data_IF_961605491908
#
_entry.id   IF_961605491908
#
_cell.length_a   1.000
_cell.length_b   1.000
_cell.length_c   1.000
_cell.angle_alpha   90.00
_cell.angle_beta   90.00
_cell.angle_gamma   90.00
#
_symmetry.space_group_name_H-M   'P 1'
#
loop_
_entity.id
_entity.type
_entity.pdbx_description
1 polymer ?
#
# COMPACT_ATOMS: atom_id res chain seq x y z
N UNK A 1 -9.76 -12.06 -9.82
CA UNK A 1 -9.09 -11.37 -9.73
C UNK A 1 -9.58 -9.81 -9.66
N UNK A 2 -11.09 -9.25 -10.41
CA UNK A 2 -12.26 -8.73 -10.55
C UNK A 2 -12.66 -8.69 -9.01
N UNK A 3 -13.25 -10.43 -9.14
CA UNK A 3 -14.41 -10.64 -8.08
C UNK A 3 -14.36 -9.73 -6.48
N UNK A 4 -12.68 -10.10 -6.01
CA UNK A 4 -12.06 -9.76 -4.90
C UNK A 4 -12.10 -7.88 -4.91
N UNK A 5 -11.62 -7.64 -6.02
CA UNK A 5 -11.68 -5.94 -5.40
C UNK A 5 -12.91 -5.45 -5.92
N UNK A 6 -14.10 -5.98 -6.39
CA UNK A 6 -15.29 -5.80 -6.13
C UNK A 6 -16.24 -6.08 -4.76
N UNK A 7 -16.05 -7.11 -4.35
CA UNK A 7 -16.47 -7.84 -3.24
C UNK A 7 -16.01 -6.51 -1.80
N UNK A 8 -14.77 -6.10 -2.04
CA UNK A 8 -13.64 -5.03 -1.29
C UNK A 8 -14.54 -3.77 -1.44
N UNK A 9 -14.69 -3.45 -3.13
CA UNK A 9 -15.75 -1.77 -2.54
C UNK A 9 -17.06 -1.97 -2.36
N UNK A 10 -17.93 -3.35 -2.59
CA UNK A 10 -19.56 -3.18 -2.01
C UNK A 10 -19.13 -3.19 -0.38
N UNK A 11 -18.30 -3.88 -0.10
CA UNK A 11 -17.88 -4.03 1.32
C UNK A 11 -17.81 -2.28 2.32
N UNK A 12 -16.97 -1.92 1.65
CA UNK A 12 -16.39 -0.66 1.69
C UNK A 12 -17.92 0.34 1.46
N UNK A 13 -18.10 0.40 0.99
CA UNK A 13 -19.99 0.81 0.17
C UNK A 13 -20.72 0.76 1.21
N UNK A 14 -20.88 -0.76 1.69
CA UNK A 14 -21.96 -0.66 2.70
C UNK A 14 -21.72 -0.58 3.92
N UNK A 15 -20.44 -0.63 4.07
CA UNK A 15 -20.10 -0.14 5.85
C UNK A 15 -20.20 1.54 5.88
N UNK A 16 -20.14 2.10 4.77
CA UNK A 16 -19.75 3.14 4.89
C UNK A 16 -21.03 4.18 4.69
N UNK A 17 -22.33 3.62 3.84
CA UNK A 17 -23.68 3.93 4.41
C UNK A 17 -24.68 2.97 5.60
N UNK A 18 -23.69 2.23 5.85
CA UNK A 18 -24.09 1.94 7.34
C UNK A 18 -23.81 3.17 8.12
N UNK A 19 -22.48 3.56 8.21
CA UNK A 19 -21.82 4.32 8.72
C UNK A 19 -22.55 5.74 8.93
N UNK A 20 -23.06 6.53 7.62
CA UNK A 20 -23.45 7.35 7.62
C UNK A 20 -25.02 6.86 8.31
N UNK A 21 -25.88 6.22 7.74
CA UNK A 21 -27.24 5.76 8.97
C UNK A 21 -26.76 5.92 10.39
N UNK A 22 -25.92 5.33 11.04
CA UNK A 22 -25.62 5.12 12.07
C UNK A 22 -25.59 6.59 12.92
N UNK A 23 -24.46 7.32 12.21
CA UNK A 23 -24.28 8.93 12.30
C UNK A 23 -25.87 9.90 12.41
N UNK A 24 -26.52 9.30 11.25
CA UNK A 24 -27.80 9.89 11.35
C UNK A 24 -28.54 9.65 12.47
N UNK A 25 -28.75 8.31 12.79
CA UNK A 25 -29.79 7.82 13.80
C UNK A 25 -29.11 8.26 15.12
N UNK A 26 -28.09 8.06 15.63
CA UNK A 26 -27.27 8.78 17.18
C UNK A 26 -27.88 9.78 17.12
N UNK A 27 -27.73 11.06 16.46
CA UNK A 27 -28.62 12.23 16.25
C UNK A 27 -29.77 12.76 16.22
N UNK A 28 -30.57 11.97 15.83
CA UNK A 28 -31.98 11.75 15.98
C UNK A 28 -32.35 11.33 17.44
N UNK A 29 -31.50 10.19 17.78
CA UNK A 29 -32.28 9.86 19.28
C UNK A 29 -31.92 10.52 20.19
N UNK A 30 -29.90 11.11 20.50
CA UNK A 30 -29.37 11.84 21.49
C UNK A 30 -29.33 13.65 21.89
N UNK A 31 -30.30 13.94 20.41
CA UNK A 31 -30.17 15.01 20.01
C UNK A 31 -29.02 15.78 20.29
N UNK A 32 -27.83 14.99 20.03
CA UNK A 32 -26.36 15.50 19.92
C UNK A 32 -26.03 16.71 19.22
N UNK A 33 -25.98 17.83 19.07
CA UNK A 33 -26.08 19.15 18.50
C UNK A 33 -24.97 19.62 18.49
N UNK A 34 -23.66 19.62 19.80
CA UNK A 34 -22.18 19.87 19.95
C UNK A 34 -21.76 19.93 18.85
N UNK A 35 -21.16 21.82 18.66
CA UNK A 35 -19.62 21.61 17.14
C UNK A 35 -18.53 20.88 18.30
N UNK A 36 -18.61 20.21 19.65
CA UNK A 36 -17.69 19.84 19.90
C UNK A 36 -17.60 17.95 19.29
N UNK A 37 -18.57 17.60 19.38
CA UNK A 37 -18.91 16.14 18.87
C UNK A 37 -18.40 16.33 17.36
N UNK A 38 -18.84 17.13 16.75
CA UNK A 38 -18.13 17.19 15.10
C UNK A 38 -16.78 17.69 14.88
N UNK A 39 -16.18 18.69 15.79
CA UNK A 39 -15.08 18.34 15.87
C UNK A 39 -14.01 17.72 15.97
N UNK A 40 -14.52 16.98 17.32
CA UNK A 40 -14.05 15.62 17.93
C UNK A 40 -13.76 14.28 16.56
N UNK A 41 -15.36 14.24 16.05
CA UNK A 41 -15.14 13.79 14.70
C UNK A 41 -14.29 13.30 13.76
N UNK A 42 -14.09 14.86 13.38
CA UNK A 42 -12.87 15.18 12.22
C UNK A 42 -11.61 14.84 12.80
N UNK A 43 -11.23 15.28 14.16
CA UNK A 43 -10.25 15.18 14.49
C UNK A 43 -9.80 13.28 14.82
N UNK A 44 -10.50 12.65 15.01
CA UNK A 44 -10.02 11.44 14.94
C UNK A 44 -9.91 10.98 13.63
N UNK A 45 -10.76 11.45 12.53
CA UNK A 45 -11.19 11.36 10.89
C UNK A 45 -9.22 11.52 10.78
N UNK A 46 -8.95 12.28 10.75
CA UNK A 46 -7.39 13.14 10.29
C UNK A 46 -6.27 12.36 11.36
N UNK A 47 -6.58 12.02 11.92
CA UNK A 47 -5.55 10.72 13.44
C UNK A 47 -5.40 9.75 12.45
N UNK A 48 -7.11 8.69 11.95
CA UNK A 48 -6.80 8.05 11.27
C UNK A 48 -6.16 8.11 10.12
N UNK A 49 -6.49 9.18 9.51
CA UNK A 49 -6.19 9.51 7.97
C UNK A 49 -4.51 9.68 8.01
N UNK A 50 -3.86 10.49 9.20
CA UNK A 50 -2.69 10.18 9.36
C UNK A 50 -1.39 9.04 10.00
N UNK A 51 -2.34 8.82 10.62
CA UNK A 51 -1.78 6.74 11.37
C UNK A 51 -1.88 5.60 10.50
N UNK A 52 -3.24 5.94 9.66
CA UNK A 52 -3.37 4.01 8.87
C UNK A 52 -3.20 4.73 7.55
N UNK A 53 -2.89 5.76 6.90
CA UNK A 53 -2.55 5.45 5.41
C UNK A 53 -1.26 5.44 4.69
N UNK A 54 -1.33 3.67 4.43
CA UNK A 54 0.08 3.29 3.76
C UNK A 54 0.35 2.59 4.53
N UNK A 55 -0.02 2.48 6.13
CA UNK A 55 1.18 1.10 6.78
C UNK A 55 1.19 -0.38 6.59
N UNK A 56 2.07 -0.37 6.46
CA UNK A 56 2.48 -2.15 6.14
C UNK A 56 1.97 -2.77 7.26
N UNK A 57 1.63 -2.43 8.49
CA UNK A 57 0.78 -2.83 10.01
C UNK A 57 -0.76 -3.25 9.30
N UNK A 58 -1.80 -3.52 8.45
CA UNK A 58 -2.33 -3.79 7.59
C UNK A 58 -2.04 -5.46 7.19
N UNK A 59 -0.75 -5.69 7.16
CA UNK A 59 -0.85 -7.06 6.14
C UNK A 59 -0.74 -7.79 7.52
N UNK A 60 -0.27 -7.60 9.43
CA UNK A 60 -0.56 -8.91 9.82
C UNK A 60 -2.07 -8.88 10.13
N UNK A 61 -2.81 -7.93 10.11
CA UNK A 61 -4.09 -7.96 10.63
C UNK A 61 -5.20 -8.21 9.16
N UNK A 62 -4.88 -8.07 7.98
CA UNK A 62 -5.68 -8.77 6.97
C UNK A 62 -5.15 -9.19 5.91
N UNK A 63 -4.69 -10.35 6.53
CA UNK A 63 -4.26 -11.41 5.33
C UNK A 63 -5.30 -11.66 4.27
N UNK A 64 -5.95 -10.38 3.36
CA UNK A 64 -6.95 -11.17 2.42
C UNK A 64 -5.75 -9.80 1.13
N UNK A 65 -6.27 -10.38 0.05
CA UNK A 65 -5.42 -9.58 -1.33
C UNK A 65 -6.44 -8.19 -1.37
N UNK A 66 -7.39 -8.09 -0.64
CA UNK A 66 -8.27 -6.44 -0.65
C UNK A 66 -7.89 -5.94 0.08
N UNK A 67 -6.42 -5.86 0.76
CA UNK A 67 -6.21 -4.74 1.86
C UNK A 67 -6.05 -3.48 1.43
N UNK A 68 -5.66 -3.08 0.16
CA UNK A 68 -6.04 -1.80 -0.68
C UNK A 68 -7.12 -1.46 -0.30
N UNK A 69 -8.82 -2.06 -0.60
CA UNK A 69 -9.96 -1.60 0.11
C UNK A 69 -10.06 -1.33 1.38
N UNK A 70 -9.59 -2.44 2.30
CA UNK A 70 -9.87 -2.53 3.76
C UNK A 70 -9.36 -1.32 4.27
N UNK A 71 -7.88 -1.05 4.31
CA UNK A 71 -7.12 0.29 4.47
C UNK A 71 -8.01 1.46 4.54
N UNK A 72 -8.94 1.35 3.49
CA UNK A 72 -10.05 2.66 3.28
C UNK A 72 -10.92 2.93 4.49
N UNK A 73 -10.54 2.20 6.03
CA UNK A 73 -11.44 2.59 6.89
C UNK A 73 -12.00 3.96 7.29
N UNK A 74 -10.78 5.10 6.90
CA UNK A 74 -11.26 6.66 6.63
C UNK A 74 -12.55 6.48 6.01
N UNK A 75 -13.29 6.08 4.82
CA UNK A 75 -14.38 6.36 4.25
C UNK A 75 -15.73 5.67 4.87
N UNK A 76 -15.63 4.76 5.51
CA UNK A 76 -17.36 4.64 6.85
C UNK A 76 -16.90 5.53 7.77
N UNK A 77 -15.45 6.49 8.45
CA UNK A 77 -15.68 7.77 9.28
C UNK A 77 -16.12 8.76 8.65
N UNK A 78 -15.66 9.01 7.47
CA UNK A 78 -16.06 10.35 6.80
C UNK A 78 -17.52 10.45 6.45
N UNK A 79 -17.86 9.16 6.18
CA UNK A 79 -19.28 9.33 5.76
C UNK A 79 -20.41 9.18 7.40
N UNK A 80 -19.81 8.34 8.20
CA UNK A 80 -20.41 8.57 9.69
C UNK A 80 -20.15 10.41 10.05
N UNK A 81 -19.08 11.12 9.99
CA UNK A 81 -18.91 12.71 10.50
C UNK A 81 -19.56 13.26 9.18
N UNK A 82 -20.02 13.09 7.99
CA UNK A 82 -20.86 14.08 6.92
C UNK A 82 -22.16 13.75 7.74
N UNK A 83 -22.70 12.86 8.13
CA UNK A 83 -23.84 12.33 8.30
C UNK A 83 -24.17 13.23 9.80
N UNK A 84 -23.33 13.51 11.00
CA UNK A 84 -23.21 14.33 11.91
C UNK A 84 -23.53 16.12 11.16
N UNK A 85 -22.66 16.15 10.07
CA UNK A 85 -22.57 17.58 9.65
C UNK A 85 -24.20 17.94 9.10
N UNK A 86 -24.80 17.28 8.74
CA UNK A 86 -25.88 17.56 8.14
C UNK A 86 -27.08 18.12 9.11
N UNK A 87 -26.97 17.61 10.41
CA UNK A 87 -27.69 18.65 11.94
C UNK A 87 -27.13 19.29 12.55
N UNK A 88 -26.04 19.81 12.36
CA UNK A 88 -25.18 20.49 13.08
C UNK A 88 -25.47 22.21 13.25
N UNK A 89 -26.18 21.97 14.35
CA UNK A 89 -27.13 23.45 14.69
C UNK A 89 -25.36 24.84 14.72
N UNK A 90 -24.79 24.43 15.20
CA UNK A 90 -23.39 25.79 14.64
C UNK A 90 -23.01 25.91 13.21
N UNK A 91 -23.27 24.99 12.17
CA UNK A 91 -23.20 25.49 10.81
C UNK A 91 -24.55 26.10 9.97
N UNK A 92 -24.35 26.97 9.32
CA UNK A 92 -25.80 27.42 8.60
C UNK A 92 -26.20 26.37 7.36
N UNK A 93 -27.10 26.62 7.24
CA UNK A 93 -28.29 25.34 6.78
C UNK A 93 -27.49 25.19 5.20
N UNK A 94 -26.66 25.78 4.32
CA UNK A 94 -26.17 25.80 3.24
C UNK A 94 -24.68 25.20 3.54
N UNK A 95 -23.83 25.58 4.68
CA UNK A 95 -22.89 25.10 5.35
C UNK A 95 -22.35 23.62 5.39
N UNK A 96 -24.02 23.29 6.04
CA UNK A 96 -24.06 21.78 6.68
C UNK A 96 -24.03 20.92 5.33
N UNK A 97 -24.63 21.37 4.15
CA UNK A 97 -24.82 19.93 3.41
C UNK A 97 -23.56 20.53 2.16
N UNK A 98 -22.45 21.37 2.07
CA UNK A 98 -21.17 21.78 1.66
C UNK A 98 -20.38 20.85 2.34
N UNK A 99 -20.50 21.23 3.57
CA UNK A 99 -18.96 20.38 4.56
C UNK A 99 -19.46 18.46 4.47
N UNK A 100 -20.60 18.05 4.26
CA UNK A 100 -21.23 16.25 4.58
C UNK A 100 -21.09 16.51 2.57
N UNK A 101 -21.54 16.80 1.55
CA UNK A 101 -20.99 16.49 0.40
C UNK A 101 -19.53 16.73 0.26
N UNK A 102 -18.57 17.30 0.56
CA UNK A 102 -17.20 17.24 0.70
C UNK A 102 -16.58 16.45 1.64
N UNK A 103 -16.96 15.82 2.52
CA UNK A 103 -16.42 14.64 3.50
C UNK A 103 -17.63 13.31 2.20
N UNK A 104 -18.15 13.34 1.67
CA UNK A 104 -18.38 11.98 0.84
C UNK A 104 -17.75 12.00 0.00
N UNK A 105 -17.24 13.49 -0.93
CA UNK A 105 -16.49 13.73 -1.73
C UNK A 105 -14.96 12.90 -1.55
N UNK A 106 -14.38 13.76 -0.40
CA UNK A 106 -13.26 12.78 0.03
C UNK A 106 -13.46 11.19 0.21
N UNK A 107 -14.54 10.72 1.34
CA UNK A 107 -14.88 9.29 0.84
C UNK A 107 -14.40 8.25 -0.33
N UNK A 108 -14.82 9.32 -1.23
CA UNK A 108 -14.87 8.49 -2.67
C UNK A 108 -13.45 8.72 -3.35
N UNK A 109 -12.87 9.85 -2.62
CA UNK A 109 -11.79 10.04 -4.01
C UNK A 109 -10.96 8.96 -3.01
N UNK A 110 -10.94 8.86 -1.59
CA UNK A 110 -9.91 7.95 -0.85
C UNK A 110 -9.92 6.12 -1.65
N UNK A 111 -11.45 6.15 -1.92
CA UNK A 111 -11.59 4.43 -2.70
C UNK A 111 -11.11 4.21 -3.84
N UNK A 112 -11.87 5.27 -4.45
CA UNK A 112 -11.34 5.12 -5.64
C UNK A 112 -10.45 5.62 -6.52
N UNK A 113 -9.55 6.39 -6.13
CA UNK A 113 -8.52 7.08 -6.87
C UNK A 113 -7.33 6.06 -6.43
N UNK A 114 -6.81 5.46 -5.61
CA UNK A 114 -5.82 3.99 -5.78
C UNK A 114 -6.42 3.45 -7.03
N UNK A 115 -7.13 2.61 -7.28
CA UNK A 115 -7.51 1.80 -8.22
C UNK A 115 -7.45 3.07 -9.91
N UNK A 116 -8.12 3.85 -10.10
CA UNK A 116 -8.02 4.97 -11.05
C UNK A 116 -6.74 5.42 -11.34
N UNK A 117 -6.13 5.43 -10.64
CA UNK A 117 -4.77 6.30 -10.58
C UNK A 117 -3.85 5.14 -11.80
N UNK A 118 -3.96 4.30 -11.97
CA UNK A 118 -3.27 3.45 -13.02
C UNK A 118 -3.97 4.18 -14.40
N UNK A 119 -5.10 4.18 -14.55
CA UNK A 119 -5.97 4.55 -16.04
C UNK A 119 -5.78 6.20 -16.17
N UNK A 120 -5.45 6.80 -15.68
CA UNK A 120 -5.34 8.31 -15.67
C UNK A 120 -3.95 8.94 -15.83
N UNK A 121 -2.95 7.84 -15.49
CA UNK A 121 -1.42 8.21 -15.49
C UNK A 121 -0.71 6.78 -15.92
N UNK A 122 -0.84 6.54 -17.01
CA UNK A 122 -0.54 4.83 -17.46
C UNK A 122 1.42 4.95 -17.13
N UNK A 123 1.79 3.93 -17.30
CA UNK A 123 3.65 3.88 -17.37
C UNK A 123 3.64 3.15 -18.44
N UNK A 124 4.54 4.01 -19.52
CA UNK A 124 4.91 3.04 -20.66
C UNK A 124 6.11 2.30 -19.98
N UNK A 125 5.93 0.87 -21.11
CA UNK A 125 6.64 -0.01 -20.40
C UNK A 125 7.19 -1.19 -21.80
N UNK A 126 8.27 -1.45 -21.66
CA UNK A 126 8.56 -2.38 -22.60
C UNK A 126 8.12 -3.66 -23.14
N UNK A 127 8.16 -3.91 -24.32
CA UNK A 127 7.32 -5.11 -24.73
C UNK A 127 7.63 -6.25 -23.94
N UNK A 128 9.18 -6.89 -23.53
CA UNK A 128 9.25 -7.92 -23.14
C UNK A 128 10.08 -7.16 -21.75
N UNK A 129 10.06 -8.22 -20.67
CA UNK A 129 10.85 -8.10 -19.57
C UNK A 129 12.01 -8.23 -19.86
N UNK A 130 13.17 -7.45 -19.05
CA UNK A 130 14.58 -7.27 -19.55
C UNK A 130 14.91 -7.74 -18.21
N UNK A 131 15.91 -8.56 -18.42
CA UNK A 131 16.85 -9.28 -17.49
C UNK A 131 18.49 -9.34 -17.32
N UNK A 132 18.75 -8.67 -15.95
CA UNK A 132 20.36 -8.54 -15.82
C UNK A 132 20.86 -9.35 -14.51
N UNK A 133 21.80 -10.77 -14.92
CA UNK A 133 21.95 -11.38 -13.85
C UNK A 133 21.12 -11.87 -13.10
N UNK A 134 19.99 -12.31 -13.89
CA UNK A 134 18.63 -12.89 -12.82
C UNK A 134 17.89 -11.42 -11.75
N UNK A 135 18.35 -10.60 -12.34
CA UNK A 135 17.51 -9.02 -11.88
C UNK A 135 16.66 -8.90 -13.13
N UNK A 136 15.22 -8.73 -12.71
CA UNK A 136 14.15 -7.72 -13.06
C UNK A 136 14.65 -6.64 -13.56
N UNK A 137 15.07 -6.11 -14.65
CA UNK A 137 15.92 -4.38 -14.83
C UNK A 137 13.93 -3.66 -14.75
N UNK A 138 14.20 -2.61 -14.54
CA UNK A 138 12.73 -1.90 -14.46
C UNK A 138 12.42 -1.12 -15.89
N UNK A 139 11.46 -0.85 -16.75
CA UNK A 139 11.48 -0.79 -18.19
C UNK A 139 10.80 0.65 -17.76
N UNK A 140 10.43 1.70 -16.71
CA UNK A 140 10.51 2.52 -16.39
C UNK A 140 10.69 2.95 -14.60
N UNK A 141 11.18 4.76 -14.54
CA UNK A 141 11.41 4.96 -13.40
C UNK A 141 10.24 4.74 -12.60
N UNK A 142 9.09 4.54 -12.75
CA UNK A 142 7.99 4.50 -11.80
C UNK A 142 7.68 3.00 -11.39
N UNK A 143 8.65 1.96 -11.99
CA UNK A 143 8.32 0.71 -12.12
C UNK A 143 9.04 -0.58 -11.19
N UNK A 144 10.26 0.15 -10.31
CA UNK A 144 11.51 -0.14 -9.38
C UNK A 144 10.26 -1.84 -8.47
N UNK A 145 9.41 -1.34 -8.07
CA UNK A 145 8.34 -2.02 -7.23
C UNK A 145 8.18 -3.35 -7.95
N UNK A 146 6.77 -3.21 -9.11
CA UNK A 146 6.92 -4.27 -10.35
C UNK A 146 7.90 -5.17 -10.54
N UNK A 147 9.11 -4.53 -10.84
CA UNK A 147 10.63 -5.38 -11.21
C UNK A 147 11.13 -6.03 -10.20
N UNK A 148 11.10 -5.62 -8.79
CA UNK A 148 11.73 -6.06 -8.00
C UNK A 148 10.87 -7.54 -7.88
N UNK A 149 9.57 -7.16 -7.38
CA UNK A 149 8.26 -8.21 -6.98
C UNK A 149 8.59 -9.47 -8.48
N UNK A 150 8.77 -8.72 -9.68
CA UNK A 150 9.13 -10.21 -10.13
C UNK A 150 10.47 -10.88 -9.95
N UNK A 151 11.42 -10.54 -10.12
CA UNK A 151 12.58 -10.89 -9.29
C UNK A 151 12.78 -11.52 -8.04
N UNK A 152 11.63 -11.39 -7.27
CA UNK A 152 11.88 -12.35 -5.94
C UNK A 152 11.08 -13.63 -6.09
N UNK A 153 9.47 -13.49 -6.91
CA UNK A 153 9.03 -13.95 -7.59
C UNK A 153 9.38 -15.49 -8.42
N UNK A 154 10.74 -15.28 -9.15
CA UNK A 154 11.51 -15.91 -9.85
C UNK A 154 12.21 -16.69 -8.92
N UNK A 155 12.45 -15.95 -8.15
CA UNK A 155 13.76 -16.74 -7.02
C UNK A 155 12.60 -17.65 -5.93
N UNK A 156 11.42 -17.34 -6.01
CA UNK A 156 10.37 -18.49 -5.58
C UNK A 156 10.11 -19.31 -6.43
N UNK A 157 10.81 -19.46 -7.67
CA UNK A 157 10.32 -20.46 -8.70
C UNK A 157 9.14 -19.93 -9.22
N UNK A 158 8.32 -18.83 -9.49
CA UNK A 158 6.83 -18.30 -9.54
C UNK A 158 7.51 -17.66 -10.97
N UNK A 159 6.75 -17.96 -12.28
CA UNK A 159 7.31 -17.19 -13.98
C UNK A 159 6.29 -15.99 -13.33
N UNK A 160 6.77 -14.47 -13.97
CA UNK A 160 5.89 -13.54 -13.51
C UNK A 160 6.36 -12.51 -14.85
N UNK A 161 6.01 -11.46 -15.16
CA UNK A 161 6.18 -10.37 -16.04
C UNK A 161 5.92 -9.30 -14.85
N UNK A 162 6.79 -7.88 -15.71
CA UNK A 162 6.97 -6.87 -15.30
C UNK A 162 5.71 -5.98 -15.35
N UNK A 163 5.12 -6.43 -16.68
CA UNK A 163 4.07 -5.63 -17.31
C UNK A 163 2.91 -6.14 -16.47
N UNK A 164 2.77 -7.36 -16.01
CA UNK A 164 1.27 -8.48 -15.46
C UNK A 164 1.31 -7.35 -13.93
N UNK A 165 2.74 -7.47 -13.56
CA UNK A 165 3.18 -6.78 -11.86
C UNK A 165 2.48 -5.69 -11.72
N UNK A 166 2.93 -4.81 -12.81
CA UNK A 166 2.92 -3.21 -12.92
C UNK A 166 0.75 -2.86 -12.73
N UNK A 167 0.04 -4.21 -13.79
CA UNK A 167 -1.13 -3.98 -13.54
C UNK A 167 -1.66 -4.26 -12.11
N UNK A 168 -1.30 -5.60 -11.50
CA UNK A 168 -1.67 -6.39 -10.53
C UNK A 168 -1.24 -5.19 -9.23
N UNK A 169 -0.29 -4.13 -9.49
CA UNK A 169 -0.27 -4.18 -8.10
C UNK A 169 -0.24 -2.26 -8.43
N UNK A 170 -1.44 -1.76 -8.88
CA UNK A 170 -1.83 -0.80 -9.69
C UNK A 170 -0.51 0.67 -9.52
N UNK A 171 0.05 0.46 -10.78
CA UNK A 171 1.56 1.19 -10.68
C UNK A 171 0.61 2.06 -11.57
N UNK A 172 1.45 3.43 -11.31
CA UNK A 172 1.24 4.36 -11.80
C UNK A 172 2.94 4.79 -12.64
N UNK A 173 2.67 6.25 -13.44
CA UNK A 173 3.48 6.99 -13.53
C UNK A 173 4.37 7.86 -12.19
N UNK A 174 3.86 7.71 -11.06
CA UNK A 174 3.86 8.37 -9.42
C UNK A 174 4.53 7.01 -8.95
N UNK A 175 5.04 5.81 -8.97
CA UNK A 175 5.11 4.62 -8.95
C UNK A 175 4.40 3.90 -7.88
N UNK A 176 4.46 2.69 -7.00
CA UNK A 176 3.77 1.67 -6.77
C UNK A 176 3.28 1.81 -5.37
N UNK A 177 2.48 1.35 -4.82
CA UNK A 177 2.05 1.58 -3.13
C UNK A 177 1.80 0.18 -2.43
N UNK A 178 2.85 0.86 -1.77
CA UNK A 178 2.85 -0.54 -0.98
C UNK A 178 1.91 -1.60 -0.19
N UNK A 179 1.27 -1.31 0.01
CA UNK A 179 -0.48 -2.18 -0.25
C UNK A 179 -0.70 -2.50 -1.79
N UNK A 180 -0.18 -2.08 -2.74
CA UNK A 180 -0.19 -2.65 -4.01
C UNK A 180 0.63 -3.43 -4.16
N UNK A 181 1.65 -3.01 -3.94
CA UNK A 181 3.40 -4.04 -4.24
C UNK A 181 2.65 -5.32 -3.78
N UNK A 182 2.11 -5.73 -2.62
CA UNK A 182 1.71 -6.59 -1.53
C UNK A 182 0.93 -7.43 -2.28
N UNK A 183 -0.32 -6.56 -2.68
CA UNK A 183 -1.27 -7.25 -3.90
C UNK A 183 -0.90 -7.77 -4.69
N UNK A 184 0.00 -7.21 -5.78
CA UNK A 184 0.45 -7.96 -6.61
C UNK A 184 1.34 -9.05 -6.31
N UNK A 185 2.31 -8.91 -5.10
CA UNK A 185 2.96 -10.02 -5.17
C UNK A 185 2.08 -11.24 -4.48
N UNK A 186 1.02 -10.98 -3.49
CA UNK A 186 0.40 -12.46 -3.24
C UNK A 186 -0.71 -12.26 -3.97
N UNK A 187 -0.71 -12.27 -4.82
CA UNK A 187 -1.63 -13.01 -6.32
C UNK A 187 -0.72 -14.00 -6.85
N UNK A 188 0.03 -13.52 -7.23
CA UNK A 188 0.62 -14.48 -7.80
C UNK A 188 1.47 -15.69 -7.14
N UNK A 189 2.19 -15.74 -5.77
CA UNK A 189 2.62 -15.94 -4.68
C UNK A 189 1.37 -17.29 -4.49
N UNK A 190 -0.20 -17.20 -4.81
CA UNK A 190 -1.37 -18.18 -4.23
C UNK A 190 -1.35 -18.63 -5.29
N UNK A 191 -1.10 -18.18 -6.47
CA UNK A 191 -0.94 -19.41 -7.46
C UNK A 191 0.05 -20.93 -7.65
N UNK A 192 0.56 -20.47 -6.98
CA UNK A 192 2.22 -21.87 -6.76
C UNK A 192 1.91 -21.95 -5.56
N UNK A 193 0.79 -22.12 -4.31
CA UNK A 193 0.80 -22.35 -2.87
C UNK A 193 1.76 -21.62 -1.87
N UNK A 194 2.67 -20.68 -2.34
CA UNK A 194 3.22 -19.95 -1.82
C UNK A 194 2.80 -19.03 -0.73
N UNK A 195 3.04 -18.70 0.46
CA UNK A 195 2.42 -17.71 1.43
C UNK A 195 3.44 -16.40 1.51
N UNK A 196 2.93 -15.32 0.66
CA UNK A 196 3.79 -14.12 1.00
C UNK A 196 3.72 -13.53 2.96
N UNK A 197 4.98 -13.15 3.56
CA UNK A 197 4.87 -12.69 4.83
C UNK A 197 5.57 -11.57 4.85
N UNK A 198 5.60 -10.53 5.70
CA UNK A 198 6.33 -9.46 6.11
C UNK A 198 7.50 -9.98 6.51
N UNK A 199 8.56 -9.43 6.41
CA UNK A 199 10.23 -9.80 6.88
C UNK A 199 10.33 -8.97 7.97
N UNK A 200 10.87 -9.27 9.22
CA UNK A 200 11.50 -8.74 10.71
C UNK A 200 11.65 -6.99 10.31
N UNK A 201 11.64 -6.13 10.65
CA UNK A 201 12.19 -4.91 10.28
C UNK A 201 13.39 -4.47 11.02
N UNK A 202 14.02 -5.71 11.81
CA UNK A 202 15.66 -5.95 12.45
C UNK A 202 15.78 -7.10 11.39
N UNK A 203 16.91 -6.96 10.62
CA UNK A 203 17.63 -7.32 9.73
C UNK A 203 18.35 -8.50 9.97
N UNK A 204 18.96 -8.29 11.36
CA UNK A 204 19.81 -9.63 11.54
C UNK A 204 18.77 -11.02 11.71
N UNK A 205 17.43 -10.77 12.09
CA UNK A 205 16.58 -11.97 11.93
C UNK A 205 16.60 -12.50 11.24
N UNK A 206 16.93 -12.04 9.73
CA UNK A 206 16.71 -12.08 8.54
C UNK A 206 16.74 -13.98 8.02
N UNK A 207 18.37 -13.94 8.08
CA UNK A 207 18.91 -15.23 7.93
C UNK A 207 18.62 -16.10 8.70
N UNK A 208 18.51 -16.07 10.12
CA UNK A 208 17.94 -16.95 10.94
C UNK A 208 15.86 -17.22 10.86
N UNK A 209 15.52 -16.21 10.43
CA UNK A 209 14.37 -16.66 10.13
C UNK A 209 13.77 -16.99 9.00
N UNK A 210 14.78 -17.35 8.17
CA UNK A 210 14.60 -17.88 6.73
C UNK A 210 13.87 -16.72 5.93
N UNK A 211 14.10 -15.39 6.08
CA UNK A 211 13.02 -14.09 5.20
C UNK A 211 14.01 -13.85 3.90
N UNK A 212 14.64 -14.64 3.51
CA UNK A 212 15.87 -13.78 2.36
C UNK A 212 15.37 -15.58 1.20
N UNK A 213 15.35 -14.73 0.19
CA UNK A 213 15.22 -13.39 -0.05
C UNK A 213 13.80 -12.89 0.14
N UNK A 214 14.24 -11.25 -0.20
CA UNK A 214 13.30 -10.37 0.38
C UNK A 214 13.46 -9.18 -0.65
N UNK A 215 12.29 -8.99 -0.50
CA UNK A 215 12.01 -7.41 -1.28
C UNK A 215 11.78 -6.64 -0.18
N UNK A 216 12.62 -5.60 0.00
CA UNK A 216 12.70 -4.32 0.99
C UNK A 216 12.47 -3.37 0.18
N UNK A 217 12.10 -2.31 0.88
CA UNK A 217 11.45 -0.66 0.53
C UNK A 217 12.65 -0.37 1.43
N UNK A 218 13.13 1.00 0.28
CA UNK A 218 14.28 1.58 0.89
C UNK A 218 14.63 3.28 0.37
N UNK A 219 15.09 3.96 0.91
CA UNK A 219 15.41 5.34 0.76
C UNK A 219 16.09 5.73 0.21
N UNK A 220 16.31 6.02 -1.00
CA UNK A 220 17.72 7.04 -1.58
C UNK A 220 17.63 8.46 -1.30
N UNK A 221 18.42 9.15 -0.60
CA UNK A 221 18.70 10.71 -0.16
C UNK A 221 19.09 11.19 -1.81
N UNK A 222 17.73 12.09 -2.13
CA UNK A 222 17.89 12.92 -3.06
C UNK A 222 18.71 14.24 -2.76
N UNK A 223 19.59 14.28 -3.68
CA UNK A 223 20.52 15.66 -3.30
C UNK A 223 19.24 16.75 -3.22
N UNK A 224 18.94 17.40 -2.46
CA UNK A 224 18.69 18.79 -2.60
C UNK A 224 17.46 19.49 -3.24
N UNK A 225 16.69 18.90 -3.26
CA UNK A 225 15.40 19.22 -3.98
C UNK A 225 14.72 19.65 -3.20
N UNK A 226 14.37 21.07 -2.96
CA UNK A 226 13.49 21.75 -2.06
C UNK A 226 12.40 22.17 -2.48
N UNK A 227 11.31 21.83 -2.86
CA UNK A 227 9.89 21.40 -2.98
C UNK A 227 8.89 21.35 -1.69
N UNK A 228 8.00 21.79 -1.83
CA UNK A 228 7.09 22.11 0.17
C UNK A 228 6.48 20.73 -0.15
N UNK A 229 6.89 19.92 1.30
CA UNK A 229 6.69 18.89 1.37
C UNK A 229 4.86 18.42 0.83
N UNK A 230 4.95 17.80 0.10
CA UNK A 230 3.29 17.54 0.12
C UNK A 230 3.11 16.67 0.80
N UNK A 231 1.99 17.29 1.12
CA UNK A 231 1.26 16.52 3.04
C UNK A 231 0.96 15.17 2.42
N UNK A 232 0.66 14.38 1.55
CA UNK A 232 0.37 13.50 0.79
C UNK A 232 1.29 12.97 0.02
N UNK A 233 2.21 13.29 -0.46
CA UNK A 233 3.26 12.74 -1.40
C UNK A 233 4.79 12.48 -0.90
N UNK A 234 5.26 12.00 0.28
CA UNK A 234 6.82 11.50 0.32
C UNK A 234 7.51 10.55 -0.39
N UNK A 235 6.99 10.26 -1.30
CA UNK A 235 7.19 8.90 -2.06
C UNK A 235 8.56 9.11 -3.44
N UNK A 236 8.61 10.00 -3.34
CA UNK A 236 10.15 10.37 -4.62
C UNK A 236 11.31 9.49 -3.84
N UNK A 237 11.69 9.31 -2.51
CA UNK A 237 12.91 8.69 -2.44
C UNK A 237 12.42 7.46 -2.00
N UNK A 238 11.49 6.51 -2.19
CA UNK A 238 11.28 5.50 -1.87
C UNK A 238 11.92 4.63 -3.00
N UNK A 239 12.28 3.62 -3.06
CA UNK A 239 12.83 2.47 -3.64
C UNK A 239 12.53 1.38 -3.58
N UNK A 240 12.47 0.04 -4.42
CA UNK A 240 12.35 -0.97 -3.94
C UNK A 240 13.45 -2.17 -4.66
N UNK A 241 13.75 -2.95 -4.02
CA UNK A 241 14.98 -3.72 -4.14
C UNK A 241 15.06 -5.09 -3.08
N UNK A 242 15.30 -6.12 -4.04
CA UNK A 242 15.65 -7.88 -3.56
C UNK A 242 16.62 -7.81 -2.74
N UNK A 243 17.07 -8.03 -1.40
CA UNK A 243 17.98 -8.82 -0.93
C UNK A 243 17.95 -9.95 -0.50
N UNK A 244 19.27 -10.56 -1.26
CA UNK A 244 19.55 -12.31 -1.50
C UNK A 244 20.10 -12.84 -0.25
N UNK A 245 20.55 -11.87 0.58
CA UNK A 245 21.63 -12.53 1.43
C UNK A 245 22.90 -11.69 1.80
N UNK A 246 24.08 -12.67 2.39
CA UNK A 246 25.73 -11.65 2.68
C UNK A 246 26.59 -12.42 1.94
N UNK A 247 27.42 -11.76 1.16
CA UNK A 247 28.75 -12.28 0.46
C UNK A 247 29.64 -12.92 1.39
N UNK A 248 30.66 -13.42 0.94
CA UNK A 248 31.91 -13.80 1.68
C UNK A 248 32.36 -12.42 2.69
N UNK A 249 31.90 -11.51 1.94
CA UNK A 249 32.32 -10.19 2.89
C UNK A 249 31.62 -9.68 4.28
N UNK A 250 30.48 -10.34 4.18
CA UNK A 250 29.93 -9.89 5.18
C UNK A 250 28.73 -8.30 4.40
N UNK A 251 29.27 -8.76 3.04
CA UNK A 251 28.38 -7.02 2.50
C UNK A 251 26.50 -7.87 2.60
N UNK A 252 25.69 -6.92 2.25
CA UNK A 252 24.52 -7.33 1.55
C UNK A 252 24.11 -7.50 -0.33
N UNK A 253 23.52 -8.52 -0.74
CA UNK A 253 23.67 -8.52 -1.77
C UNK A 253 22.49 -8.10 -2.67
N UNK A 254 22.40 -7.57 -3.34
CA UNK A 254 21.05 -6.52 -3.59
C UNK A 254 20.61 -6.72 -4.81
N UNK A 255 19.42 -6.42 -5.57
CA UNK A 255 19.19 -6.71 -6.91
C UNK A 255 18.04 -5.73 -6.71
N UNK A 256 19.23 -4.14 -7.76
CA UNK A 256 18.60 -3.17 -8.05
C UNK A 256 18.15 -3.49 -8.95
N UNK A 257 16.82 -3.30 -9.30
CA UNK A 257 15.81 -2.97 -10.80
C UNK A 257 16.32 -1.61 -11.77
N UNK A 258 16.91 -0.73 -10.93
CA UNK A 258 17.66 0.06 -11.85
C UNK A 258 18.78 -0.47 -12.47
N UNK A 259 19.71 -0.93 -11.85
CA UNK A 259 21.17 -0.98 -11.84
C UNK A 259 21.52 -2.37 -12.23
N UNK A 260 20.80 -3.66 -11.85
CA UNK A 260 20.68 -5.25 -11.74
C UNK A 260 21.81 -5.34 -9.92
N UNK A 261 22.71 -6.47 -10.25
CA UNK A 261 23.23 -6.75 -9.13
C UNK A 261 24.44 -5.69 -8.50
N UNK A 262 24.52 -5.56 -7.23
CA UNK A 262 24.99 -4.65 -6.45
C UNK A 262 25.42 -5.41 -4.90
N UNK A 263 26.19 -4.85 -4.01
CA UNK A 263 26.37 -4.61 -3.03
C UNK A 263 26.61 -3.52 -2.01
N UNK A 264 26.35 -3.33 -0.53
CA UNK A 264 26.02 -2.87 -0.05
C UNK A 264 26.87 -3.11 1.63
N UNK A 265 27.54 -2.45 2.16
CA UNK A 265 27.69 -2.64 3.50
C UNK A 265 26.16 -2.67 4.04
N UNK A 266 26.87 -3.21 5.75
CA UNK A 266 25.18 -3.51 6.69
C UNK A 266 25.17 -1.94 6.78
N UNK A 267 26.06 -0.66 7.25
CA UNK A 267 25.83 0.65 7.84
C UNK A 267 24.95 1.31 6.24
N UNK A 268 25.21 0.66 5.32
CA UNK A 268 24.65 1.51 4.29
C UNK A 268 23.13 0.82 4.38
N UNK A 269 23.00 0.02 4.16
CA UNK A 269 21.53 -1.14 4.08
C UNK A 269 20.59 -0.58 5.34
N UNK A 270 21.32 -0.75 6.49
CA UNK A 270 20.62 0.12 8.04
C UNK A 270 20.00 1.45 7.25
N UNK A 271 21.17 2.51 6.85
CA UNK A 271 21.02 4.03 6.69
C UNK A 271 19.49 3.70 5.57
N UNK A 272 19.49 3.55 5.00
CA UNK A 272 18.24 3.57 3.75
C UNK A 272 16.99 2.51 3.62
N UNK A 273 17.15 1.45 4.97
CA UNK A 273 16.32 0.87 5.07
C UNK A 273 14.64 0.95 6.01
N UNK A 274 14.07 1.06 5.11
CA UNK A 274 12.41 1.91 5.95
C UNK A 274 11.86 1.11 6.98
N UNK A 275 12.28 -0.03 6.97
CA UNK A 275 11.40 -1.47 7.76
C UNK A 275 10.21 -2.12 7.21
N UNK A 276 10.40 -1.63 6.07
CA UNK A 276 9.56 -2.53 5.27
C UNK A 276 9.74 -3.55 4.48
N UNK A 277 9.86 -4.94 4.51
CA UNK A 277 10.40 -6.01 3.91
C UNK A 277 9.01 -7.60 3.45
N UNK A 278 9.30 -7.60 2.26
CA UNK A 278 8.20 -9.25 1.88
C UNK A 278 9.14 -10.08 1.50
N UNK A 279 8.51 -11.39 2.27
CA UNK A 279 9.43 -12.37 1.34
C UNK A 279 8.01 -13.33 1.58
N UNK A 280 8.54 -14.98 0.49
CA UNK A 280 8.10 -15.46 -0.02
C UNK A 280 8.38 -16.75 0.75
N UNK A 281 7.70 -16.79 1.48
CA UNK A 281 7.76 -18.26 2.75
C UNK A 281 7.41 -19.33 1.70
N UNK A 282 8.05 -20.92 1.65
CA UNK A 282 7.93 -22.01 0.43
C UNK A 282 6.49 -22.55 0.84
N UNK A 283 6.10 -23.50 -0.01
CA UNK A 283 5.32 -24.02 -0.37
C UNK A 283 3.97 -23.78 0.95
N UNK A 284 3.04 -23.86 1.10
CA UNK A 284 2.27 -24.12 2.30
C UNK A 284 1.95 -25.70 1.92
N UNK A 285 1.92 -26.71 2.46
CA UNK A 285 1.35 -27.58 2.21
C UNK A 285 -0.05 -27.72 2.28
N UNK A 286 -0.95 -28.09 1.84
CA UNK A 286 -2.00 -27.73 1.76
C UNK A 286 -2.69 -28.71 2.95
N UNK A 287 -3.61 -27.71 3.66
CA UNK A 287 -4.12 -28.13 4.57
C UNK A 287 -5.09 -29.53 3.87
N UNK A 288 -4.72 -30.83 4.25
CA UNK A 288 -5.54 -31.84 3.45
C UNK A 288 -6.80 -31.25 4.79
N UNK A 289 -7.93 -30.87 3.58
CA UNK A 289 -9.66 -31.26 4.15
C UNK A 289 -10.15 -32.00 3.79
#
# INVERSE_FOLDING_TARGET
>A
MVACLVSGLISTLALSVLAYAAGRSLRLLHGISSPFFLASTLCLAAVLLLSLAGGIQWFDLLPVPDVLLWSSAIAPFLCFTAALATFNSGLRSFSQSLVALSLVAMALGYTLLPLLRPAFSPVSLSEETQWDDGICLQSHTSTCAPAAAVTLLRNAGIIAEERDLVRVCSTSDQGTESLGLYRGVRIYSNTAFHKICVASSNTDAWVSGQQLPNLSIVHFKSPNVPFPKRLFSSRGDRHAVVVFGRNDAGEWVIGDPAFGKTTWSDEEFQARFTGEALYVAGPCKKFES
#
